data_IF_170096555435
#
_entry.id   IF_170096555435
#
_cell.length_a   1.000
_cell.length_b   1.000
_cell.length_c   1.000
_cell.angle_alpha   90.00
_cell.angle_beta   90.00
_cell.angle_gamma   90.00
#
_symmetry.space_group_name_H-M   'P 1'
#
loop_
_entity.id
_entity.type
_entity.pdbx_description
1 polymer ?
#
# COMPACT_ATOMS: atom_id res chain seq x y z
N UNK A 1 -18.53 19.76 1.30
CA UNK A 1 -16.78 19.91 1.43
C UNK A 1 -16.49 20.27 3.23
N UNK A 2 -16.73 18.92 4.00
CA UNK A 2 -16.64 19.29 5.37
C UNK A 2 -14.64 19.87 6.10
N UNK A 3 -14.81 21.61 6.22
CA UNK A 3 -13.75 21.86 6.69
C UNK A 3 -13.38 21.12 8.32
N UNK A 4 -12.51 20.45 8.51
CA UNK A 4 -11.75 20.21 9.96
C UNK A 4 -11.35 21.07 10.35
N UNK A 5 -11.70 22.00 11.50
CA UNK A 5 -11.11 23.51 12.08
C UNK A 5 -10.13 22.77 13.19
N UNK A 6 -9.36 22.65 13.13
CA UNK A 6 -8.16 22.15 13.94
C UNK A 6 -8.00 23.73 14.49
N UNK A 7 -8.25 23.53 16.04
CA UNK A 7 -7.78 24.57 17.15
C UNK A 7 -6.40 24.64 17.15
N UNK A 8 -6.04 26.11 16.71
CA UNK A 8 -4.42 26.27 16.41
C UNK A 8 -3.19 25.67 17.65
N UNK A 9 -3.00 24.16 17.46
CA UNK A 9 -1.53 23.64 18.11
C UNK A 9 -0.43 24.03 17.17
N UNK A 10 0.37 24.58 17.61
CA UNK A 10 1.56 24.42 16.92
C UNK A 10 2.69 23.85 17.19
N UNK A 11 3.09 22.37 16.48
CA UNK A 11 3.69 22.03 16.63
C UNK A 11 5.46 22.48 16.65
N UNK A 12 6.48 22.80 17.31
CA UNK A 12 7.42 23.18 17.49
C UNK A 12 8.68 21.62 17.79
N UNK A 13 9.11 21.78 16.18
CA UNK A 13 10.54 20.57 16.15
C UNK A 13 11.59 21.57 16.31
N UNK A 14 12.47 21.04 17.85
CA UNK A 14 13.59 21.29 18.26
C UNK A 14 14.48 20.13 17.82
N UNK A 15 15.43 20.54 16.57
CA UNK A 15 16.66 19.21 16.03
C UNK A 15 17.93 19.73 15.97
N UNK A 16 18.72 19.15 16.49
CA UNK A 16 20.31 19.95 16.25
C UNK A 16 20.76 18.70 14.95
N UNK A 17 20.41 19.39 13.77
CA UNK A 17 20.48 18.47 12.42
C UNK A 17 20.87 19.57 11.03
N UNK A 18 20.97 19.05 9.90
CA UNK A 18 21.29 20.24 8.97
C UNK A 18 19.91 20.46 8.20
N UNK A 19 19.54 20.80 7.49
CA UNK A 19 18.41 21.42 6.96
C UNK A 19 17.30 20.49 6.32
N UNK A 20 18.23 19.96 5.57
CA UNK A 20 17.51 18.65 5.09
C UNK A 20 16.70 17.89 5.57
N UNK A 21 17.12 17.65 6.85
CA UNK A 21 16.69 16.43 7.89
C UNK A 21 15.14 17.18 8.40
N UNK A 22 15.42 18.25 8.71
CA UNK A 22 14.26 19.26 9.70
C UNK A 22 13.21 19.21 8.40
N UNK A 23 13.51 18.92 7.03
CA UNK A 23 11.96 19.41 6.28
C UNK A 23 11.49 17.42 5.92
N UNK A 24 12.80 17.11 6.14
CA UNK A 24 11.98 15.72 6.01
C UNK A 24 11.39 15.07 6.80
N UNK A 25 11.79 15.31 8.42
CA UNK A 25 11.15 15.31 9.49
C UNK A 25 9.25 15.67 9.70
N UNK A 26 9.18 17.14 9.28
CA UNK A 26 8.01 17.52 8.97
C UNK A 26 7.00 16.75 8.16
N UNK A 27 7.72 16.73 6.99
CA UNK A 27 7.40 15.90 5.93
C UNK A 27 6.49 14.83 6.23
N UNK A 28 7.53 13.99 7.06
CA UNK A 28 7.22 12.71 7.87
C UNK A 28 5.86 12.39 9.13
N UNK A 29 5.89 14.11 9.55
CA UNK A 29 4.87 13.96 10.47
C UNK A 29 3.49 14.31 9.59
N UNK A 30 3.95 15.05 8.64
CA UNK A 30 2.63 15.73 7.69
C UNK A 30 1.64 14.49 7.59
N UNK A 31 2.40 13.52 6.22
CA UNK A 31 1.85 11.99 6.27
C UNK A 31 0.97 11.54 7.08
N UNK A 32 1.52 11.58 8.70
CA UNK A 32 1.32 10.62 9.63
C UNK A 32 -0.57 11.04 10.14
N UNK A 33 0.04 12.35 10.10
CA UNK A 33 -1.69 13.07 10.63
C UNK A 33 -2.72 13.07 9.08
N UNK A 34 -2.16 13.10 7.88
CA UNK A 34 -2.99 12.52 6.84
C UNK A 34 -3.75 11.33 6.59
N UNK A 35 -2.93 10.59 7.30
CA UNK A 35 -3.65 9.14 7.65
C UNK A 35 -4.37 9.18 8.83
N UNK A 36 -4.06 9.26 9.87
CA UNK A 36 -5.22 9.72 11.15
C UNK A 36 -6.16 10.21 10.80
N UNK A 37 -6.06 11.70 10.00
CA UNK A 37 -7.53 12.12 9.32
C UNK A 37 -8.16 11.63 8.28
N UNK A 38 -7.42 10.05 7.63
CA UNK A 38 -8.65 9.29 6.69
C UNK A 38 -9.11 8.46 7.60
N UNK A 39 -8.53 7.90 8.61
CA UNK A 39 -8.95 7.02 9.37
C UNK A 39 -10.27 7.59 10.36
N UNK A 40 -10.18 9.19 10.66
CA UNK A 40 -11.23 9.98 11.10
C UNK A 40 -12.44 9.67 10.24
N UNK A 41 -12.16 10.01 9.34
CA UNK A 41 -13.16 10.54 8.23
C UNK A 41 -13.88 8.96 7.77
N UNK A 42 -12.84 7.77 7.58
CA UNK A 42 -13.22 6.37 7.22
C UNK A 42 -12.42 5.31 7.97
N UNK A 43 -13.06 4.69 9.02
CA UNK A 43 -12.55 3.36 9.90
C UNK A 43 -12.13 2.99 9.49
N UNK A 44 -12.27 2.37 7.63
CA UNK A 44 -12.53 1.02 6.44
C UNK A 44 -10.44 1.08 6.13
N UNK A 45 -9.97 -0.15 6.83
CA UNK A 45 -8.22 -0.18 6.56
C UNK A 45 -8.28 -1.72 5.25
N UNK A 46 -6.80 -1.29 4.90
CA UNK A 46 -7.06 -2.56 4.07
C UNK A 46 -5.29 -3.60 4.60
N UNK A 47 -4.91 -4.36 4.10
CA UNK A 47 -3.80 -5.08 4.33
C UNK A 47 -2.27 -4.00 4.06
N UNK A 48 -1.51 -3.86 4.46
CA UNK A 48 -0.36 -3.02 3.48
C UNK A 48 0.47 -4.57 2.91
N UNK A 49 1.88 -4.16 2.65
CA UNK A 49 2.42 -4.87 2.11
C UNK A 49 2.04 -5.75 0.62
N UNK A 50 1.29 -5.12 -0.47
CA UNK A 50 1.13 -4.86 -1.63
C UNK A 50 -0.38 -5.95 -1.51
N UNK A 51 -0.53 -6.15 -0.16
CA UNK A 51 -1.44 -7.22 -0.59
C UNK A 51 -3.11 -6.89 -0.92
N UNK A 52 -3.36 -5.87 -0.94
CA UNK A 52 -4.62 -5.06 -2.12
C UNK A 52 -4.46 -5.22 -3.44
N UNK A 53 -3.34 -4.58 -3.51
CA UNK A 53 -2.98 -4.50 -5.38
C UNK A 53 -2.75 -6.08 -5.68
N UNK A 54 -2.59 -7.06 -4.80
CA UNK A 54 -2.23 -8.35 -4.97
C UNK A 54 -3.77 -8.88 -5.21
N UNK A 55 -4.59 -8.97 -4.33
CA UNK A 55 -6.08 -9.08 -4.30
C UNK A 55 -6.77 -9.04 -5.35
N UNK A 56 -6.45 -7.43 -5.95
CA UNK A 56 -7.58 -6.82 -6.60
C UNK A 56 -6.83 -7.49 -8.12
N UNK A 57 -5.37 -7.84 -8.62
CA UNK A 57 -5.52 -8.25 -9.63
C UNK A 57 -6.10 -9.51 -9.60
N UNK A 58 -5.69 -10.78 -8.85
CA UNK A 58 -6.66 -11.86 -9.00
C UNK A 58 -7.89 -11.32 -9.26
N UNK A 59 -8.71 -10.69 -8.69
CA UNK A 59 -10.24 -10.27 -8.88
C UNK A 59 -10.40 -9.99 -10.37
N UNK A 60 -9.73 -8.87 -10.74
CA UNK A 60 -9.73 -8.77 -12.22
C UNK A 60 -9.09 -9.40 -13.23
N UNK A 61 -8.42 -10.64 -13.04
CA UNK A 61 -7.84 -11.61 -14.06
C UNK A 61 -9.17 -12.68 -13.90
N UNK A 62 -9.67 -13.20 -12.99
CA UNK A 62 -11.45 -13.48 -12.88
C UNK A 62 -11.86 -13.36 -13.73
N UNK A 63 -12.09 -11.80 -13.24
CA UNK A 63 -13.35 -11.58 -14.19
C UNK A 63 -13.05 -11.01 -15.72
N UNK A 64 -11.44 -10.94 -15.75
CA UNK A 64 -11.25 -10.78 -17.78
C UNK A 64 -11.69 -12.37 -18.16
N UNK A 65 -11.71 -13.52 -17.78
CA UNK A 65 -12.23 -14.28 -18.16
C UNK A 65 -13.78 -14.89 -18.88
N UNK A 66 -14.55 -13.58 -17.98
CA UNK A 66 -15.90 -13.41 -18.67
C UNK A 66 -16.01 -12.26 -19.63
N UNK A 67 -15.14 -11.92 -20.26
CA UNK A 67 -15.19 -11.17 -21.71
C UNK A 67 -14.73 -11.91 -23.09
N UNK A 68 -14.94 -12.19 -23.66
CA UNK A 68 -14.57 -12.75 -24.83
C UNK A 68 -14.58 -11.37 -26.04
N UNK A 69 -13.35 -11.16 -26.25
CA UNK A 69 -12.48 -9.96 -27.01
C UNK A 69 -11.76 -9.04 -26.79
N UNK A 70 -11.71 -7.94 -28.07
CA UNK A 70 -10.30 -7.37 -27.50
C UNK A 70 -10.41 -6.59 -26.09
N UNK A 71 -11.24 -6.21 -25.51
CA UNK A 71 -11.45 -6.01 -23.81
C UNK A 71 -10.54 -6.76 -22.95
N UNK A 72 -10.66 -8.09 -23.48
CA UNK A 72 -10.29 -8.94 -22.09
C UNK A 72 -8.71 -8.96 -22.10
N UNK A 73 -8.38 -8.39 -23.26
CA UNK A 73 -6.20 -8.02 -23.47
C UNK A 73 -6.78 -6.93 -22.53
N UNK A 74 -7.63 -5.73 -22.70
CA UNK A 74 -7.04 -4.40 -21.90
C UNK A 74 -7.25 -4.58 -20.35
N UNK A 75 -8.26 -5.84 -19.82
CA UNK A 75 -8.35 -6.37 -18.83
C UNK A 75 -7.35 -6.84 -17.83
N UNK A 76 -6.65 -7.80 -18.89
CA UNK A 76 -5.48 -8.28 -19.05
C UNK A 76 -3.83 -7.83 -18.76
N UNK A 77 -3.31 -6.50 -19.40
CA UNK A 77 -3.10 -5.49 -19.50
C UNK A 77 -2.91 -4.78 -17.60
N UNK A 78 -4.44 -4.22 -17.15
CA UNK A 78 -4.14 -3.65 -16.17
C UNK A 78 -4.02 -4.69 -14.80
N UNK A 79 -4.22 -5.78 -14.78
CA UNK A 79 -3.71 -6.85 -14.00
C UNK A 79 -2.27 -7.14 -13.99
N UNK A 80 -2.00 -7.12 -14.65
CA UNK A 80 -0.60 -6.93 -15.26
C UNK A 80 0.41 -5.76 -14.29
N UNK A 81 -0.45 -4.76 -14.55
CA UNK A 81 0.00 -3.50 -14.03
C UNK A 81 0.04 -3.22 -12.91
N UNK A 82 -1.10 -3.57 -11.91
CA UNK A 82 -1.22 -3.76 -10.70
C UNK A 82 -0.45 -5.18 -9.76
N UNK A 83 0.42 -5.52 -11.03
CA UNK A 83 1.36 -6.69 -10.18
C UNK A 83 2.58 -5.73 -10.29
N UNK A 84 2.91 -4.79 -11.09
CA UNK A 84 3.87 -3.87 -10.91
C UNK A 84 4.43 -3.39 -9.45
N UNK A 85 3.54 -3.07 -9.11
CA UNK A 85 3.65 -2.27 -7.33
C UNK A 85 4.26 -3.34 -6.66
N UNK A 86 3.92 -4.68 -6.22
CA UNK A 86 4.75 -5.54 -5.57
C UNK A 86 5.54 -5.93 -6.34
N UNK A 87 5.98 -6.34 -7.54
CA UNK A 87 6.97 -6.39 -7.85
C UNK A 87 8.49 -5.21 -7.49
N UNK A 88 8.05 -4.27 -8.04
CA UNK A 88 8.79 -3.00 -7.14
C UNK A 88 9.09 -2.83 -5.83
N UNK A 89 8.28 -3.56 -4.68
CA UNK A 89 8.31 -4.16 -3.30
C UNK A 89 9.30 -4.97 -3.18
N UNK A 90 9.21 -6.05 -3.98
CA UNK A 90 10.37 -7.26 -3.63
C UNK A 90 11.17 -6.72 -4.06
N UNK A 91 11.63 -5.87 -5.45
CA UNK A 91 12.97 -6.08 -5.56
C UNK A 91 14.07 -4.77 -4.74
N UNK A 92 12.82 -3.85 -3.92
CA UNK A 92 13.31 -2.95 -3.33
C UNK A 92 13.85 -3.74 -1.56
N UNK A 93 13.03 -4.88 -1.69
CA UNK A 93 13.44 -5.97 -0.39
C UNK A 93 14.62 -7.10 -0.56
N UNK A 94 14.87 -6.50 -1.92
CA UNK A 94 15.84 -7.58 -1.77
C UNK A 94 15.83 -8.87 -2.29
N UNK A 95 14.34 -9.41 -2.27
CA UNK A 95 13.98 -10.67 -2.38
C UNK A 95 13.45 -11.07 -4.43
N UNK A 96 13.62 -12.49 -4.42
CA UNK A 96 13.22 -12.39 -5.61
C UNK A 96 11.75 -12.75 -6.39
N UNK A 97 11.72 -11.58 -7.29
CA UNK A 97 10.09 -11.56 -7.62
C UNK A 97 9.59 -12.98 -8.37
N UNK A 98 10.40 -13.66 -8.88
CA UNK A 98 9.85 -15.13 -9.55
C UNK A 98 8.75 -16.18 -8.45
N UNK A 99 10.36 -15.85 -7.74
CA UNK A 99 9.70 -16.89 -6.30
C UNK A 99 8.73 -16.54 -5.40
N UNK A 100 8.18 -15.10 -5.36
CA UNK A 100 7.56 -14.67 -4.22
C UNK A 100 6.04 -14.43 -4.78
N UNK A 101 6.17 -13.82 -6.21
CA UNK A 101 4.60 -13.78 -6.72
C UNK A 101 4.67 -15.06 -7.62
N UNK A 102 4.83 -16.17 -8.05
CA UNK A 102 4.36 -17.46 -8.32
C UNK A 102 3.52 -18.43 -7.40
N UNK A 103 3.73 -17.62 -5.89
CA UNK A 103 3.51 -18.44 -4.56
C UNK A 103 1.63 -18.33 -4.35
N UNK A 104 1.33 -16.95 -5.38
CA UNK A 104 0.64 -16.12 -5.06
C UNK A 104 -0.83 -16.00 -5.19
N UNK A 105 -1.14 -17.16 -5.31
CA UNK A 105 -3.10 -17.30 -5.68
C UNK A 105 -3.29 -17.40 -4.40
N UNK A 106 -3.63 -16.73 -3.26
CA UNK A 106 -4.13 -16.39 -1.90
C UNK A 106 -4.54 -14.95 -1.60
N UNK A 107 -5.67 -14.33 -1.69
CA UNK A 107 -5.99 -12.96 -1.76
C UNK A 107 -5.57 -12.53 -0.28
N UNK A 108 -4.69 -12.94 0.56
CA UNK A 108 -4.11 -12.70 2.11
C UNK A 108 -2.48 -12.66 1.52
N UNK A 109 -1.95 -12.99 0.81
CA UNK A 109 -0.45 -13.32 0.46
C UNK A 109 0.34 -11.75 0.39
N UNK A 110 1.23 -11.34 1.50
CA UNK A 110 1.69 -10.46 1.56
C UNK A 110 3.13 -10.68 1.47
N UNK A 111 3.84 -8.97 0.75
CA UNK A 111 5.31 -9.27 1.46
C UNK A 111 6.16 -9.01 2.04
N UNK A 112 6.75 -10.24 2.75
CA UNK A 112 7.48 -9.81 3.77
C UNK A 112 8.79 -8.85 3.74
N UNK A 113 8.41 -7.68 3.51
CA UNK A 113 10.15 -6.89 3.35
C UNK A 113 11.10 -7.10 4.58
N UNK A 114 10.54 -7.61 6.03
CA UNK A 114 11.54 -7.20 6.87
C UNK A 114 11.99 -8.70 7.28
N UNK A 115 11.24 -10.06 6.06
CA UNK A 115 12.26 -11.61 6.56
C UNK A 115 11.72 -11.89 8.05
N UNK A 116 10.69 -11.62 8.31
CA UNK A 116 10.42 -12.50 9.73
C UNK A 116 9.55 -13.58 9.60
N UNK A 117 9.95 -13.90 8.09
CA UNK A 117 9.54 -15.49 7.96
C UNK A 117 7.92 -15.66 8.14
N UNK A 118 7.00 -14.65 7.91
CA UNK A 118 5.53 -14.73 7.97
C UNK A 118 4.87 -13.94 6.68
N UNK A 119 4.09 -14.51 6.43
CA UNK A 119 3.75 -13.56 5.07
C UNK A 119 1.89 -12.58 5.34
N UNK A 120 1.69 -13.04 6.80
CA UNK A 120 0.57 -12.24 7.05
C UNK A 120 0.95 -10.76 8.02
N UNK A 121 0.28 -10.07 7.34
CA UNK A 121 0.26 -8.59 7.68
C UNK A 121 -0.45 -8.19 8.51
N UNK A 122 -1.41 -8.98 8.94
CA UNK A 122 -2.47 -8.76 10.03
C UNK A 122 -1.27 -9.14 11.35
N UNK A 123 -0.35 -9.83 11.33
CA UNK A 123 0.00 -10.36 12.16
C UNK A 123 1.58 -9.32 11.91
N UNK A 124 1.92 -8.68 11.67
CA UNK A 124 3.09 -7.70 11.12
C UNK A 124 2.59 -6.07 11.74
N UNK A 125 0.91 -6.09 12.05
CA UNK A 125 0.58 -4.98 12.37
C UNK A 125 0.55 -3.97 11.24
N UNK A 126 0.40 -3.74 9.57
CA UNK A 126 0.50 -3.28 8.70
C UNK A 126 -0.71 -2.97 8.16
N UNK A 127 -0.90 -2.19 8.52
CA UNK A 127 -2.42 -1.94 7.90
C UNK A 127 -1.98 -0.18 7.22
N UNK A 128 -3.14 -0.04 5.68
CA UNK A 128 -3.24 1.18 5.15
C UNK A 128 -4.76 1.62 4.77
N UNK A 129 -5.18 3.07 5.15
CA UNK A 129 -6.33 3.49 5.09
C UNK A 129 -7.09 3.25 3.62
N UNK A 130 -7.74 2.95 3.59
CA UNK A 130 -8.63 2.30 2.13
C UNK A 130 -8.96 3.76 1.33
N UNK A 131 -8.75 5.15 1.63
CA UNK A 131 -9.25 6.00 1.09
C UNK A 131 -8.06 5.87 0.63
N UNK A 132 -6.52 6.03 1.27
CA UNK A 132 -5.19 5.79 0.46
C UNK A 132 -4.70 4.97 -0.36
N UNK A 133 -5.68 3.93 -1.14
CA UNK A 133 -5.42 3.49 -2.26
C UNK A 133 -6.48 3.87 -3.07
#
# INVERSE_FOLDING_TARGET
>A
MMMIRWHHSKLIEHGTGNKIMIEKKKRSIHDAFCVARNLICNNSTVYGGSAAEVACSLVVDAAADKYLGVEQYAIRTFTEALDFVPMALVENSGLQPIETLSAENIPFYEIDCNDVGTNDMREHNVFETLIGK
#
